data_IF_358005240045
#
_entry.id   IF_358005240045
#
_cell.length_a   1.000
_cell.length_b   1.000
_cell.length_c   1.000
_cell.angle_alpha   90.00
_cell.angle_beta   90.00
_cell.angle_gamma   90.00
#
_symmetry.space_group_name_H-M   'P 1'
#
loop_
_entity.id
_entity.type
_entity.pdbx_description
1 polymer ?
#
# COMPACT_ATOMS: atom_id res chain seq x y z
N UNK A 1 -3.33 -9.80 -26.84
CA UNK A 1 -3.05 -8.82 -25.42
C UNK A 1 -3.31 -8.05 -24.87
N UNK A 2 -3.73 -8.07 -23.11
CA UNK A 2 -4.33 -7.25 -22.75
C UNK A 2 -3.38 -6.14 -22.34
N UNK A 3 -3.59 -4.56 -22.57
CA UNK A 3 -3.27 -3.65 -22.34
C UNK A 3 -3.08 -3.45 -20.79
N UNK A 4 -1.92 -3.02 -20.54
CA UNK A 4 -1.76 -2.25 -18.66
C UNK A 4 -2.43 -1.61 -18.50
N UNK A 5 -3.52 -1.00 -18.90
CA UNK A 5 -4.77 0.16 -18.65
C UNK A 5 -6.16 -0.86 -18.58
N UNK A 6 -6.18 -1.84 -19.15
CA UNK A 6 -7.60 -2.76 -18.70
C UNK A 6 -7.14 -3.45 -17.51
N UNK A 7 -6.02 -4.49 -17.74
CA UNK A 7 -5.16 -4.94 -16.85
C UNK A 7 -5.83 -3.89 -15.27
N UNK A 8 -5.43 -2.68 -15.34
CA UNK A 8 -5.98 -2.18 -13.99
C UNK A 8 -7.01 -1.45 -13.99
N UNK A 9 -7.77 -1.53 -15.04
CA UNK A 9 -9.38 -1.60 -14.67
C UNK A 9 -9.63 -3.23 -13.83
N UNK A 10 -9.78 -4.09 -14.86
CA UNK A 10 -10.29 -4.98 -14.47
C UNK A 10 -10.13 -5.65 -12.90
N UNK A 11 -8.98 -5.39 -12.44
CA UNK A 11 -8.57 -5.65 -10.90
C UNK A 11 -8.69 -4.73 -10.05
N UNK A 12 -9.39 -3.45 -10.40
CA UNK A 12 -10.45 -3.04 -8.93
C UNK A 12 -8.92 -1.82 -8.90
N UNK A 13 -7.60 -1.71 -9.27
CA UNK A 13 -6.66 -1.07 -8.97
C UNK A 13 -6.68 0.38 -9.12
N UNK A 14 -7.52 0.78 -9.85
CA UNK A 14 -7.41 2.49 -9.96
C UNK A 14 -8.55 2.96 -8.87
N UNK A 15 -9.47 2.48 -8.09
CA UNK A 15 -10.67 2.24 -7.10
C UNK A 15 -9.76 2.41 -5.81
N UNK A 16 -8.81 1.32 -5.99
CA UNK A 16 -7.88 1.07 -4.67
C UNK A 16 -7.31 2.12 -4.66
N UNK A 17 -6.63 3.00 -5.51
CA UNK A 17 -5.53 3.57 -5.51
C UNK A 17 -6.19 4.84 -5.04
N UNK A 18 -7.35 5.55 -5.56
CA UNK A 18 -8.09 6.96 -5.01
C UNK A 18 -8.49 6.54 -3.24
N UNK A 19 -8.96 5.27 -3.31
CA UNK A 19 -9.30 4.68 -1.91
C UNK A 19 -8.29 4.89 -1.06
N UNK A 20 -7.18 4.22 -1.33
CA UNK A 20 -5.71 4.44 0.08
C UNK A 20 -5.33 5.71 -0.05
N UNK A 21 -5.00 7.00 -1.26
CA UNK A 21 -4.82 7.96 -1.36
C UNK A 21 -5.89 8.86 -0.52
N UNK A 22 -7.39 8.61 -0.42
CA UNK A 22 -8.00 9.52 0.74
C UNK A 22 -7.68 8.83 1.92
N UNK A 23 -6.96 7.35 1.88
CA UNK A 23 -7.13 6.81 3.53
C UNK A 23 -5.26 7.57 4.39
N UNK A 24 -4.72 7.60 3.16
CA UNK A 24 -3.53 8.10 3.86
C UNK A 24 -3.73 9.73 4.09
N UNK A 25 -4.75 10.59 3.87
CA UNK A 25 -4.65 11.95 3.51
C UNK A 25 -4.90 12.06 4.85
N UNK A 26 -5.19 11.81 6.02
CA UNK A 26 -5.26 11.87 6.82
C UNK A 26 -3.79 11.42 8.23
N UNK A 27 -2.98 10.48 7.75
CA UNK A 27 -1.45 10.69 8.05
C UNK A 27 -0.47 11.25 7.34
N UNK A 28 -0.85 11.12 6.17
CA UNK A 28 0.20 12.15 5.56
C UNK A 28 1.54 12.99 5.81
N UNK A 29 1.03 13.63 6.88
CA UNK A 29 1.93 14.90 7.36
C UNK A 29 2.49 13.51 8.71
N UNK A 30 2.35 12.86 8.96
CA UNK A 30 2.97 11.80 10.02
C UNK A 30 3.88 10.65 9.23
N UNK A 31 3.45 10.41 7.94
CA UNK A 31 3.97 9.88 7.22
C UNK A 31 5.71 10.29 6.68
N UNK A 32 5.04 11.96 6.23
CA UNK A 32 6.25 12.70 5.76
C UNK A 32 7.50 13.49 6.88
N UNK A 33 6.92 13.74 7.38
CA UNK A 33 7.86 13.78 9.21
C UNK A 33 8.47 12.24 9.01
N UNK A 34 8.09 11.32 9.52
CA UNK A 34 8.80 10.07 9.39
C UNK A 34 9.77 9.99 8.32
N UNK A 35 9.36 10.17 6.86
CA UNK A 35 10.46 10.30 5.99
C UNK A 35 12.02 11.35 6.09
N UNK A 36 11.26 12.67 6.80
CA UNK A 36 12.05 13.26 7.38
C UNK A 36 13.02 13.27 7.90
N UNK A 37 12.69 12.45 9.37
CA UNK A 37 13.57 11.95 10.21
C UNK A 37 14.52 10.90 9.92
N UNK A 38 14.22 9.65 8.65
CA UNK A 38 14.25 9.39 8.34
C UNK A 38 16.31 9.50 7.46
N UNK A 39 16.95 10.22 8.14
CA UNK A 39 18.29 9.92 7.96
C UNK A 39 18.94 9.06 8.65
N UNK A 40 18.52 7.56 8.23
CA UNK A 40 19.11 6.32 8.78
C UNK A 40 20.97 6.38 9.19
N UNK A 41 21.89 6.72 9.97
CA UNK A 41 22.56 6.39 9.85
C UNK A 41 23.98 7.55 10.09
N UNK A 42 23.83 8.79 10.14
CA UNK A 42 24.33 10.47 10.19
C UNK A 42 24.97 10.53 11.10
N UNK A 43 23.99 10.57 12.68
CA UNK A 43 24.55 10.58 13.78
C UNK A 43 23.92 10.06 15.36
N UNK A 44 24.15 9.83 15.94
CA UNK A 44 23.14 9.22 17.21
C UNK A 44 21.93 10.22 17.64
N UNK A 45 22.13 11.63 17.53
CA UNK A 45 21.28 12.47 17.65
C UNK A 45 20.11 12.17 17.10
N UNK A 46 20.14 12.13 15.49
CA UNK A 46 19.36 11.88 14.28
C UNK A 46 18.51 10.74 14.72
N UNK A 47 19.66 9.37 15.30
CA UNK A 47 18.74 8.26 15.41
C UNK A 47 17.51 8.37 16.61
N UNK A 48 18.29 9.00 17.94
CA UNK A 48 17.53 9.77 18.65
C UNK A 48 16.25 10.35 18.18
N UNK A 49 16.16 10.87 17.65
CA UNK A 49 15.06 12.31 16.63
C UNK A 49 14.22 11.35 16.27
N UNK A 50 14.53 10.72 15.38
CA UNK A 50 13.71 9.54 14.63
C UNK A 50 12.88 8.42 15.50
N UNK A 51 14.24 7.66 16.53
CA UNK A 51 13.01 6.54 17.33
C UNK A 51 11.78 7.51 18.22
N UNK A 52 12.49 9.16 18.47
CA UNK A 52 11.36 9.63 19.52
C UNK A 52 9.69 9.76 18.53
N UNK A 53 10.41 10.70 17.00
CA UNK A 53 8.91 10.60 16.28
C UNK A 53 8.64 9.39 15.54
N UNK A 54 8.79 8.21 15.59
CA UNK A 54 8.39 6.97 15.61
C UNK A 54 7.43 6.19 16.67
N UNK A 55 8.27 6.55 17.91
CA UNK A 55 7.16 6.55 18.94
C UNK A 55 5.71 7.16 19.31
N UNK A 56 5.84 8.45 19.13
CA UNK A 56 4.94 9.34 18.99
C UNK A 56 3.89 9.28 18.09
N UNK A 57 4.25 8.70 16.87
CA UNK A 57 3.24 8.48 15.73
C UNK A 57 2.66 6.99 14.90
N UNK A 58 3.17 5.82 16.31
CA UNK A 58 3.45 4.99 15.92
C UNK A 58 1.64 4.11 15.91
N UNK A 59 1.68 4.84 16.96
CA UNK A 59 -0.01 4.91 17.92
C UNK A 59 -1.01 5.24 17.01
N UNK A 60 -0.98 6.82 16.60
CA UNK A 60 -2.38 6.71 15.28
C UNK A 60 -1.63 6.59 14.23
N UNK A 61 -0.44 5.63 13.24
CA UNK A 61 -0.71 4.94 12.07
C UNK A 61 -1.00 3.85 12.30
N UNK A 62 -0.93 2.97 13.63
CA UNK A 62 -1.92 1.94 13.79
C UNK A 62 -3.13 1.92 14.41
N UNK A 63 -3.70 2.75 14.39
CA UNK A 63 -5.19 2.20 14.38
C UNK A 63 -5.84 2.76 13.24
N UNK A 64 -5.25 3.59 12.25
CA UNK A 64 -5.80 3.92 11.03
C UNK A 64 -5.12 2.21 9.90
N UNK A 65 -4.39 1.77 10.30
CA UNK A 65 -3.91 0.13 9.57
C UNK A 65 -5.03 -0.89 9.92
N UNK A 66 -5.07 -0.65 11.57
CA UNK A 66 -6.19 -1.68 12.24
C UNK A 66 -7.50 -1.77 11.71
N UNK A 67 -8.18 -0.09 11.29
CA UNK A 67 -9.52 -0.46 11.33
C UNK A 67 -9.79 -1.83 10.07
N UNK A 68 -10.77 -2.77 10.58
CA UNK A 68 -10.95 -3.89 10.04
C UNK A 68 -11.97 -3.53 8.43
N UNK A 69 -12.32 -1.97 8.38
CA UNK A 69 -12.84 -2.30 6.99
C UNK A 69 -11.40 -2.13 6.09
N UNK A 70 -10.34 -1.60 6.36
CA UNK A 70 -9.49 -1.55 5.15
C UNK A 70 -8.74 -3.05 5.51
N UNK A 71 -8.53 -3.66 6.42
CA UNK A 71 -7.89 -5.16 6.94
C UNK A 71 -8.88 -5.90 5.06
N UNK A 72 -10.10 -5.72 4.99
CA UNK A 72 -10.90 -6.32 4.33
C UNK A 72 -10.66 -5.69 3.34
N UNK A 73 -10.60 -4.59 2.68
CA UNK A 73 -10.58 -3.96 1.29
C UNK A 73 -8.96 -4.41 0.47
N UNK A 74 -8.07 -4.74 1.64
CA UNK A 74 -6.71 -4.75 1.25
C UNK A 74 -6.85 -6.55 0.95
N UNK A 75 -7.74 -7.25 1.53
CA UNK A 75 -7.63 -8.51 1.43
C UNK A 75 -8.47 -8.60 0.08
N UNK A 76 -9.39 -8.57 -0.29
CA UNK A 76 -10.17 -8.14 -1.69
C UNK A 76 -9.37 -7.76 -3.01
N UNK A 77 -8.76 -6.92 -2.51
CA UNK A 77 -7.44 -6.25 -3.58
C UNK A 77 -6.47 -7.70 -3.84
N UNK A 78 -6.09 -8.14 -3.07
CA UNK A 78 -5.31 -9.01 -3.28
C UNK A 78 -5.75 -10.49 -3.74
N UNK A 79 -6.88 -10.76 -3.36
CA UNK A 79 -7.79 -11.57 -4.23
C UNK A 79 -8.00 -11.41 -5.60
N UNK A 80 -8.06 -9.98 -5.67
CA UNK A 80 -8.62 -9.82 -7.00
C UNK A 80 -7.39 -9.91 -7.93
N UNK A 81 -5.98 -9.31 -7.69
CA UNK A 81 -4.79 -9.59 -8.07
C UNK A 81 -4.88 -10.65 -8.45
N UNK A 82 -4.53 -11.61 -7.81
CA UNK A 82 -4.66 -13.69 -7.79
C UNK A 82 -5.41 -13.63 -8.50
N UNK A 83 -6.94 -13.88 -9.05
CA UNK A 83 -7.56 -14.25 -9.93
C UNK A 83 -7.06 -13.54 -11.25
N UNK A 84 -7.03 -12.24 -11.25
CA UNK A 84 -5.86 -11.62 -12.92
C UNK A 84 -4.88 -11.98 -13.43
N UNK A 85 -4.04 -12.67 -12.37
CA UNK A 85 -2.79 -13.55 -12.46
C UNK A 85 -3.71 -15.07 -12.80
N UNK A 86 -4.34 -15.79 -12.40
CA UNK A 86 -5.01 -16.80 -12.71
C UNK A 86 -5.35 -16.71 -14.11
N UNK A 87 -6.46 -15.85 -14.73
CA UNK A 87 -6.99 -15.67 -15.69
C UNK A 87 -5.86 -15.14 -16.87
N UNK A 88 -4.67 -14.78 -16.58
CA UNK A 88 -3.56 -14.38 -17.36
C UNK A 88 -2.50 -15.66 -18.11
N UNK A 89 -2.75 -16.73 -16.97
CA UNK A 89 -1.52 -17.52 -17.13
C UNK A 89 -2.62 -18.66 -17.62
N UNK A 90 -4.00 -19.11 -17.48
CA UNK A 90 -4.57 -19.59 -18.40
C UNK A 90 -4.71 -19.13 -19.67
N UNK A 91 -4.80 -17.76 -20.09
CA UNK A 91 -4.73 -17.57 -21.36
C UNK A 91 -3.41 -17.79 -22.31
N UNK A 92 -2.67 -17.71 -21.46
CA UNK A 92 -0.93 -18.39 -21.97
C UNK A 92 -1.21 -19.80 -21.71
N UNK A 93 -1.54 -20.43 -21.03
CA UNK A 93 -1.59 -22.17 -21.21
C UNK A 93 -2.27 -22.20 -22.86
N UNK A 94 -3.69 -21.69 -22.98
CA UNK A 94 -4.59 -21.75 -24.22
C UNK A 94 -3.65 -21.32 -25.51
N UNK A 95 -3.12 -20.38 -25.39
CA UNK A 95 -2.17 -19.94 -26.60
C UNK A 95 -1.09 -20.83 -26.72
N UNK A 96 -0.67 -21.96 -25.81
CA UNK A 96 0.58 -22.56 -25.95
C UNK A 96 0.22 -23.61 -26.92
N UNK A 97 -0.72 -23.97 -26.63
CA UNK A 97 -1.75 -25.61 -27.02
C UNK A 97 -2.13 -25.35 -28.50
#
# INVERSE_FOLDING_TARGET
>A
MLSKGQVKHASGLNNSRCDTQRWLAPIKPHLQHLAAASSAGTSLVASLKHITVTLATWDAVWEVYLDPKWAWQRLRLYAAQDRALEQFFKKFEEDTA
#
